data_IF_137441841765
#
_entry.id   IF_137441841765
#
_cell.length_a   1.000
_cell.length_b   1.000
_cell.length_c   1.000
_cell.angle_alpha   90.00
_cell.angle_beta   90.00
_cell.angle_gamma   90.00
#
_symmetry.space_group_name_H-M   'P 1'
#
loop_
_entity.id
_entity.type
_entity.pdbx_description
1 polymer ?
#
# COMPACT_ATOMS: atom_id res chain seq x y z
N UNK A 1 -9.11 23.23 24.50
CA UNK A 1 -7.39 22.54 24.60
C UNK A 1 -6.81 22.08 23.63
N UNK A 2 -6.98 22.60 22.18
CA UNK A 2 -6.46 21.71 21.18
C UNK A 2 -5.02 20.60 21.76
N UNK A 3 -5.41 20.06 21.38
CA UNK A 3 -3.82 18.42 21.55
C UNK A 3 -3.11 19.17 20.55
N UNK A 4 -1.32 19.50 21.89
CA UNK A 4 -0.40 19.85 21.60
C UNK A 4 0.39 18.28 20.36
N UNK A 5 1.52 18.55 19.45
CA UNK A 5 2.10 17.70 18.86
C UNK A 5 2.26 16.35 19.41
N UNK A 6 2.77 17.00 20.64
CA UNK A 6 3.12 15.93 21.52
C UNK A 6 2.40 14.87 22.29
N UNK A 7 1.07 15.34 22.14
CA UNK A 7 0.13 14.67 22.58
C UNK A 7 -0.92 13.81 21.51
N UNK A 8 -0.39 14.50 20.29
CA UNK A 8 -1.20 14.01 19.32
C UNK A 8 -0.36 12.74 18.73
N UNK A 9 1.14 12.80 19.03
CA UNK A 9 2.15 12.04 18.18
C UNK A 9 1.78 10.24 19.49
N UNK A 10 1.44 10.70 21.06
CA UNK A 10 1.33 10.16 21.66
C UNK A 10 0.01 9.20 21.18
N UNK A 11 -1.27 9.56 20.95
CA UNK A 11 -2.51 8.97 20.99
C UNK A 11 -1.88 7.72 19.06
N UNK A 12 -1.50 8.77 18.24
CA UNK A 12 -1.07 8.09 17.00
C UNK A 12 -0.19 7.02 17.09
N UNK A 13 0.98 6.33 18.16
CA UNK A 13 1.62 5.70 18.51
C UNK A 13 0.56 4.44 19.31
N UNK A 14 -0.23 4.78 20.90
CA UNK A 14 -1.38 4.26 20.74
C UNK A 14 -2.53 3.73 20.21
N UNK A 15 -2.58 3.91 18.87
CA UNK A 15 -3.47 3.47 18.20
C UNK A 15 -2.95 2.40 17.06
N UNK A 16 -2.04 2.54 17.03
CA UNK A 16 -0.83 1.32 15.96
C UNK A 16 -1.49 -0.07 16.29
N UNK A 17 -0.83 -0.41 17.92
CA UNK A 17 -1.59 -1.72 18.47
C UNK A 17 -3.09 -2.05 18.57
N UNK A 18 -3.68 -0.95 18.74
CA UNK A 18 -5.29 -1.41 18.56
C UNK A 18 -6.04 -1.34 17.24
N UNK A 19 -5.19 -0.84 16.71
CA UNK A 19 -5.11 -1.38 14.95
C UNK A 19 -5.02 -2.82 14.78
N UNK A 20 -3.80 -3.25 15.30
CA UNK A 20 -4.14 -4.55 14.70
C UNK A 20 -4.49 -5.60 16.38
N UNK A 21 -5.07 -5.14 16.85
CA UNK A 21 -5.74 -6.08 17.84
C UNK A 21 -7.23 -5.97 17.55
N UNK A 22 -8.04 -4.68 17.81
CA UNK A 22 -9.04 -4.29 17.17
C UNK A 22 -9.39 -5.12 16.01
N UNK A 23 -9.02 -5.04 14.82
CA UNK A 23 -8.86 -5.55 13.77
C UNK A 23 -8.40 -6.65 13.44
N UNK A 24 -9.21 -8.13 14.13
CA UNK A 24 -8.68 -9.63 13.48
C UNK A 24 -8.68 -9.81 12.20
N UNK A 25 -7.77 -9.56 10.89
CA UNK A 25 -7.70 -9.30 9.65
C UNK A 25 -7.13 -10.35 8.94
N UNK A 26 -7.02 -11.79 8.71
CA UNK A 26 -6.09 -12.96 8.69
C UNK A 26 -5.57 -12.55 6.93
N UNK A 27 -6.42 -11.83 6.39
CA UNK A 27 -5.75 -11.67 4.96
C UNK A 27 -5.09 -10.36 4.90
N UNK A 28 -5.45 -9.97 6.09
CA UNK A 28 -3.64 -8.16 6.30
C UNK A 28 -2.68 -9.22 6.32
N UNK A 29 -2.73 -10.25 7.16
CA UNK A 29 -1.06 -10.80 7.39
C UNK A 29 -1.37 -12.22 7.25
N UNK A 30 -2.01 -13.15 5.73
CA UNK A 30 -1.74 -13.71 5.13
C UNK A 30 -0.86 -13.13 4.34
N UNK A 31 0.62 -14.32 4.61
CA UNK A 31 1.24 -14.28 3.96
C UNK A 31 1.58 -15.24 2.57
N UNK A 32 1.39 -14.76 1.28
CA UNK A 32 1.27 -15.45 0.03
C UNK A 32 2.78 -16.53 0.25
N UNK A 33 2.28 -17.90 0.50
CA UNK A 33 3.59 -18.46 0.58
C UNK A 33 4.42 -18.62 -1.03
N UNK A 34 3.75 -18.63 -2.25
CA UNK A 34 4.80 -18.18 -3.37
C UNK A 34 5.29 -16.69 -3.48
N UNK A 35 5.04 -15.77 -2.75
CA UNK A 35 5.66 -14.07 -2.70
C UNK A 35 6.32 -13.88 -1.33
N UNK A 36 7.58 -12.99 -1.22
CA UNK A 36 7.69 -12.66 -0.06
C UNK A 36 7.27 -11.39 -0.14
N UNK A 37 7.77 -11.10 1.47
CA UNK A 37 6.53 -9.66 1.74
C UNK A 37 7.33 -8.57 0.79
N UNK A 38 8.27 -8.51 0.53
CA UNK A 38 9.11 -7.29 -0.31
C UNK A 38 8.39 -7.27 -1.69
N UNK A 39 8.23 -8.61 -2.15
CA UNK A 39 8.02 -8.90 -3.42
C UNK A 39 6.33 -8.45 -3.67
N UNK A 40 5.59 -8.48 -2.61
CA UNK A 40 3.93 -8.45 -2.59
C UNK A 40 4.21 -6.95 -2.52
N UNK A 41 4.85 -5.76 -1.50
CA UNK A 41 5.08 -4.58 -1.57
C UNK A 41 5.57 -4.07 -2.96
N UNK A 42 6.10 -4.72 -3.67
CA UNK A 42 6.45 -4.31 -5.31
C UNK A 42 5.05 -4.36 -5.98
N UNK A 43 4.51 -5.05 -6.04
CA UNK A 43 3.04 -5.26 -6.53
C UNK A 43 2.34 -4.32 -6.68
N UNK A 44 1.86 -4.74 -4.89
CA UNK A 44 1.03 -3.57 -4.52
C UNK A 44 1.37 -1.87 -4.99
N UNK A 45 2.82 -1.24 -5.04
CA UNK A 45 3.24 -0.36 -5.10
C UNK A 45 2.45 0.01 -7.13
N UNK A 46 3.17 -0.90 -7.47
CA UNK A 46 2.57 -0.99 -8.79
C UNK A 46 0.74 -1.32 -9.14
N UNK A 47 0.20 -1.45 -8.69
CA UNK A 47 -0.88 -1.65 -8.35
C UNK A 47 -1.85 -0.05 -8.16
N UNK A 48 -1.32 0.71 -7.40
CA UNK A 48 -1.92 2.17 -7.16
C UNK A 48 -1.62 3.14 -7.73
N UNK A 49 -0.39 2.81 -9.09
CA UNK A 49 -0.34 3.64 -9.47
C UNK A 49 -0.29 3.60 -11.12
N UNK A 50 -1.16 4.15 -12.00
CA UNK A 50 -1.42 3.82 -13.05
C UNK A 50 -0.47 4.21 -14.66
N UNK A 51 0.61 4.05 -14.26
CA UNK A 51 1.30 4.72 -15.03
C UNK A 51 2.78 3.90 -14.76
N UNK A 52 3.82 3.77 -15.64
CA UNK A 52 4.96 2.91 -15.87
C UNK A 52 5.97 3.68 -15.08
N UNK A 53 6.23 2.37 -13.90
CA UNK A 53 7.09 3.08 -12.82
C UNK A 53 8.87 2.68 -13.61
N UNK A 54 9.55 3.75 -13.14
CA UNK A 54 11.06 3.01 -13.70
C UNK A 54 11.31 2.82 -12.40
N UNK A 55 12.37 1.68 -12.67
CA UNK A 55 13.31 1.61 -10.91
C UNK A 55 13.54 1.83 -10.27
N UNK A 56 13.89 3.65 -10.49
CA UNK A 56 14.27 4.56 -9.47
C UNK A 56 13.33 4.98 -8.52
N UNK A 57 11.90 5.39 -9.43
CA UNK A 57 10.90 5.77 -8.79
C UNK A 57 10.63 4.62 -7.62
N UNK A 58 10.09 3.52 -7.98
CA UNK A 58 10.14 1.99 -7.40
C UNK A 58 10.99 1.88 -5.99
N UNK A 59 12.34 2.17 -5.90
CA UNK A 59 13.39 2.00 -5.52
C UNK A 59 13.14 3.38 -4.01
N UNK A 60 12.58 4.28 -4.51
CA UNK A 60 12.32 5.61 -3.78
C UNK A 60 11.08 5.32 -2.92
N UNK A 61 10.15 4.69 -3.50
CA UNK A 61 9.05 4.54 -2.81
C UNK A 61 8.51 3.49 -2.36
N UNK A 62 9.77 2.17 -1.97
CA UNK A 62 9.81 1.62 -1.58
C UNK A 62 11.07 1.88 -0.16
N UNK A 63 11.76 2.87 -0.13
CA UNK A 63 12.39 2.82 0.22
C UNK A 63 13.86 2.03 0.69
N UNK A 64 14.06 1.56 -0.34
CA UNK A 64 15.37 0.42 -0.58
C UNK A 64 16.07 0.62 -1.57
N UNK A 65 17.35 0.10 -1.92
CA UNK A 65 18.37 0.49 -3.09
C UNK A 65 17.84 -0.24 -4.20
N UNK A 66 18.33 0.36 -5.53
CA UNK A 66 18.22 -0.24 -6.81
C UNK A 66 18.88 -1.47 -6.70
N UNK A 67 19.83 -1.99 -6.30
CA UNK A 67 20.75 -3.28 -6.00
C UNK A 67 19.87 -4.44 -5.03
N UNK A 68 19.33 -3.88 -4.71
CA UNK A 68 17.88 -4.77 -3.95
C UNK A 68 16.54 -4.94 -5.28
N UNK A 69 16.27 -3.89 -5.19
CA UNK A 69 14.91 -3.77 -6.45
C UNK A 69 15.32 -4.80 -7.69
N UNK A 70 16.25 -4.82 -8.19
CA UNK A 70 16.10 -5.68 -9.09
C UNK A 70 16.10 -7.04 -9.29
N UNK A 71 16.59 -8.04 -8.43
CA UNK A 71 16.61 -9.25 -8.05
C UNK A 71 15.05 -9.58 -7.86
N UNK A 72 14.72 -8.39 -7.45
CA UNK A 72 12.99 -8.53 -6.69
C UNK A 72 12.46 -8.58 -8.23
N UNK A 73 12.10 -7.41 -8.68
CA UNK A 73 12.01 -7.69 -10.22
C UNK A 73 12.09 -8.57 -11.26
N UNK A 74 13.60 -9.29 -11.05
CA UNK A 74 13.65 -10.63 -12.20
C UNK A 74 12.70 -12.23 -11.69
N UNK A 75 12.57 -11.73 -10.11
CA UNK A 75 11.72 -12.99 -9.39
C UNK A 75 10.29 -12.57 -9.83
N UNK A 76 9.85 -11.38 -10.17
CA UNK A 76 8.36 -11.40 -10.12
C UNK A 76 7.67 -11.35 -11.75
N UNK A 77 8.94 -10.65 -12.35
CA UNK A 77 9.11 -11.36 -13.96
C UNK A 77 9.04 -12.68 -14.27
N UNK A 78 10.00 -13.45 -13.43
CA UNK A 78 9.79 -15.19 -14.27
C UNK A 78 8.48 -15.69 -13.16
N UNK A 79 7.79 -14.91 -12.58
CA UNK A 79 6.36 -15.59 -11.55
C UNK A 79 5.95 -15.20 -12.58
N UNK A 80 5.55 -14.09 -13.45
CA UNK A 80 4.79 -13.46 -14.85
C UNK A 80 3.83 -12.66 -13.98
N UNK A 81 4.21 -12.12 -12.94
CA UNK A 81 3.27 -11.26 -12.05
C UNK A 81 3.52 -9.52 -12.60
N UNK A 82 4.33 -9.40 -13.54
CA UNK A 82 5.02 -8.10 -14.07
C UNK A 82 5.70 -8.14 -15.25
N UNK A 83 5.97 -7.23 -15.88
CA UNK A 83 6.80 -7.19 -17.17
C UNK A 83 7.71 -5.59 -17.25
N UNK A 84 8.78 -5.67 -17.47
CA UNK A 84 9.59 -4.77 -18.46
C UNK A 84 9.17 -4.19 -19.72
N UNK A 85 9.16 -3.09 -19.86
CA UNK A 85 8.85 -2.46 -21.15
C UNK A 85 10.13 -1.29 -21.30
N UNK A 86 10.70 -0.73 -22.59
CA UNK A 86 11.04 0.14 -22.77
C UNK A 86 9.73 1.55 -22.07
N UNK A 87 10.52 2.47 -21.67
CA UNK A 87 9.43 3.83 -21.12
C UNK A 87 9.31 4.51 -22.56
N UNK A 88 8.04 4.49 -22.66
CA UNK A 88 7.41 5.17 -24.21
C UNK A 88 7.92 6.83 -24.05
N UNK A 89 8.31 7.60 -22.95
CA UNK A 89 8.59 9.19 -22.69
C UNK A 89 10.44 8.82 -23.23
N UNK A 90 10.62 7.60 -22.15
CA UNK A 90 12.36 7.94 -22.58
C UNK A 90 12.58 6.16 -22.50
N UNK A 91 12.98 6.33 -23.72
CA UNK A 91 13.55 4.73 -24.09
C UNK A 91 14.28 4.12 -23.52
N UNK A 92 15.65 4.97 -23.27
CA UNK A 92 16.46 4.79 -22.13
C UNK A 92 16.23 4.35 -20.34
N UNK A 93 15.25 4.29 -20.38
CA UNK A 93 14.56 3.89 -19.33
C UNK A 93 13.87 2.52 -19.08
N UNK A 94 13.64 1.66 -18.26
CA UNK A 94 12.76 0.77 -18.34
C UNK A 94 11.42 0.94 -17.45
N UNK A 95 10.25 0.74 -18.31
CA UNK A 95 9.23 0.94 -17.43
C UNK A 95 8.80 -0.97 -16.71
N UNK A 96 8.31 -0.61 -15.60
CA UNK A 96 7.34 -1.57 -14.89
C UNK A 96 6.38 -1.86 -14.65
N UNK A 97 5.23 -2.74 -15.71
CA UNK A 97 3.75 -3.04 -15.59
C UNK A 97 2.86 -4.50 -15.18
N UNK A 98 2.64 -4.11 -13.87
CA UNK A 98 1.91 -5.45 -13.82
C UNK A 98 0.90 -6.34 -14.57
N UNK A 99 1.09 -7.65 -14.57
CA UNK A 99 0.13 -8.65 -15.87
C UNK A 99 -1.28 -8.59 -15.34
N UNK A 100 -2.06 -8.88 -15.98
CA UNK A 100 -3.43 -9.53 -15.35
C UNK A 100 -3.07 -10.44 -13.96
N UNK A 101 -2.20 -11.31 -13.74
CA UNK A 101 -1.74 -12.04 -12.60
C UNK A 101 -1.57 -11.67 -11.75
N UNK A 102 -0.38 -10.48 -11.88
CA UNK A 102 -0.13 -9.79 -10.86
C UNK A 102 -0.99 -8.70 -10.29
N UNK A 103 -2.13 -7.92 -11.41
CA UNK A 103 -3.33 -7.36 -10.73
C UNK A 103 -4.02 -8.10 -9.86
N UNK A 104 -4.51 -9.82 -10.53
CA UNK A 104 -5.44 -10.04 -9.85
C UNK A 104 -5.23 -10.69 -7.93
N UNK A 105 -3.17 -10.74 -7.73
CA UNK A 105 -3.29 -11.02 -6.63
C UNK A 105 -3.42 -10.17 -5.75
N UNK A 106 -2.92 -8.65 -6.07
CA UNK A 106 -3.27 -7.61 -5.41
C UNK A 106 -4.73 -7.64 -5.12
N UNK A 107 -5.81 -7.38 -5.97
CA UNK A 107 -7.00 -7.24 -6.34
C UNK A 107 -7.77 -8.31 -5.24
N UNK A 108 -7.14 -9.57 -5.49
CA UNK A 108 -8.13 -10.54 -4.05
C UNK A 108 -7.58 -10.99 -2.97
N UNK A 109 -6.38 -10.13 -2.64
CA UNK A 109 -5.73 -9.45 -0.71
C UNK A 109 -6.95 -8.55 -0.65
N UNK A 110 -6.89 -7.71 -1.60
CA UNK A 110 -7.57 -6.46 -0.81
C UNK A 110 -9.29 -6.58 -1.05
N UNK A 111 -9.62 -7.22 -1.54
CA UNK A 111 -11.27 -7.98 -1.88
C UNK A 111 -11.03 -9.00 -0.56
N UNK A 112 -10.71 -9.36 -0.10
CA UNK A 112 -10.61 -10.08 1.34
C UNK A 112 -10.33 -9.93 2.47
N UNK A 113 -9.88 -8.65 1.92
CA UNK A 113 -9.24 -8.07 3.14
C UNK A 113 -10.73 -6.99 3.65
N UNK A 114 -11.55 -6.42 2.26
CA UNK A 114 -12.57 -5.38 2.49
C UNK A 114 -13.30 -6.26 3.37
N UNK A 115 -13.84 -7.52 2.56
CA UNK A 115 -15.18 -8.31 3.32
C UNK A 115 -14.85 -8.48 4.62
N UNK A 116 -13.30 -9.27 5.06
CA UNK A 116 -13.33 -9.53 6.77
C UNK A 116 -13.29 -8.28 7.46
N UNK A 117 -12.67 -7.14 6.85
CA UNK A 117 -13.09 -6.04 7.49
C UNK A 117 -14.31 -5.09 7.62
N UNK A 118 -15.47 -5.37 6.96
CA UNK A 118 -16.83 -4.54 6.61
C UNK A 118 -17.77 -5.27 7.89
N UNK A 119 -17.06 -7.37 7.64
CA UNK A 119 -17.87 -8.03 8.81
C UNK A 119 -17.37 -7.54 10.62
N UNK A 120 -16.54 -6.97 10.46
CA UNK A 120 -15.85 -6.77 12.04
C UNK A 120 -16.19 -5.62 12.17
N UNK A 121 -16.71 -4.54 11.17
CA UNK A 121 -17.47 -3.05 11.35
C UNK A 121 -18.64 -3.53 11.58
N UNK A 122 -19.56 -4.29 11.45
CA UNK A 122 -20.69 -5.31 11.23
C UNK A 122 -20.78 -5.35 12.67
N UNK A 123 -20.09 -5.38 13.70
CA UNK A 123 -20.32 -5.78 14.86
C UNK A 123 -20.25 -4.75 16.02
N UNK A 124 -20.09 -2.92 15.13
CA UNK A 124 -20.00 -1.91 15.87
C UNK A 124 -21.58 -1.42 15.99
N UNK A 125 -21.58 -0.91 17.20
CA UNK A 125 -22.69 0.03 17.32
C UNK A 125 -23.17 1.14 15.97
N UNK A 126 -24.15 1.84 15.79
CA UNK A 126 -24.30 2.40 14.79
C UNK A 126 -23.60 4.16 15.30
N UNK A 127 -23.47 4.12 16.71
CA UNK A 127 -22.82 5.20 17.41
C UNK A 127 -21.37 4.89 17.25
N UNK A 128 -20.76 3.95 17.19
CA UNK A 128 -19.22 3.70 16.95
C UNK A 128 -19.12 3.87 16.05
N UNK A 129 -19.59 3.61 15.07
CA UNK A 129 -19.69 3.06 13.52
C UNK A 129 -19.57 4.75 12.90
N UNK A 130 -20.82 5.37 13.15
CA UNK A 130 -20.87 6.77 12.54
C UNK A 130 -19.74 7.55 13.24
N UNK A 131 -18.91 7.25 14.23
CA UNK A 131 -17.88 8.06 14.54
C UNK A 131 -16.76 8.09 13.84
N UNK A 132 -16.47 6.50 13.62
CA UNK A 132 -15.38 6.20 12.85
C UNK A 132 -15.41 6.48 11.85
N UNK A 133 -16.45 6.34 11.01
CA UNK A 133 -16.79 6.85 9.92
C UNK A 133 -16.06 8.23 9.71
N UNK A 134 -16.58 9.27 10.34
CA UNK A 134 -16.28 10.71 10.79
C UNK A 134 -15.12 10.94 11.10
N UNK A 135 -14.09 10.17 11.69
CA UNK A 135 -12.88 9.99 12.04
C UNK A 135 -11.64 9.71 10.90
N UNK A 136 -12.08 8.68 10.55
CA UNK A 136 -11.62 8.38 8.99
C UNK A 136 -11.68 9.04 8.11
N UNK A 137 -12.47 9.96 7.52
CA UNK A 137 -13.00 10.44 6.65
C UNK A 137 -11.72 11.80 7.06
N UNK A 138 -11.70 12.36 8.45
CA UNK A 138 -11.38 13.43 8.77
C UNK A 138 -9.68 13.28 8.60
N UNK A 139 -9.23 12.25 8.94
CA UNK A 139 -7.58 11.45 8.73
C UNK A 139 -7.31 11.51 7.59
N UNK A 140 -7.86 10.55 6.56
CA UNK A 140 -8.04 10.86 5.19
C UNK A 140 -7.80 12.45 4.70
N UNK A 141 -8.33 13.03 4.82
CA UNK A 141 -8.13 14.61 4.48
C UNK A 141 -7.03 14.92 4.78
N UNK A 142 -6.55 15.21 6.13
CA UNK A 142 -5.24 15.36 6.75
C UNK A 142 -4.29 14.97 6.20
N UNK A 143 -4.34 13.64 6.24
CA UNK A 143 -3.16 12.88 5.66
C UNK A 143 -2.90 13.35 4.31
N UNK A 144 -3.47 12.92 3.47
CA UNK A 144 -3.55 13.60 1.87
C UNK A 144 -2.81 15.03 1.63
N UNK A 145 -3.12 15.86 2.71
CA UNK A 145 -2.00 17.47 2.85
C UNK A 145 -0.89 17.14 3.57
N UNK A 146 -0.33 15.57 3.69
CA UNK A 146 0.81 15.69 4.29
C UNK A 146 1.80 14.70 3.44
N UNK A 147 0.92 14.03 2.31
CA UNK A 147 1.93 13.63 1.61
C UNK A 147 2.54 14.58 0.87
N UNK A 148 4.05 14.32 0.28
CA UNK A 148 4.85 14.81 -0.24
C UNK A 148 4.09 14.55 -1.86
N UNK A 149 4.23 16.19 -2.60
CA UNK A 149 3.88 16.26 -4.03
C UNK A 149 4.71 15.53 -4.24
N UNK A 150 4.47 14.35 -4.80
CA UNK A 150 4.95 13.39 -5.84
C UNK A 150 5.46 13.62 -7.25
N UNK A 151 4.69 14.20 -7.50
CA UNK A 151 4.97 14.76 -8.36
C UNK A 151 5.88 16.25 -9.29
N UNK A 152 6.35 17.18 -8.23
CA UNK A 152 7.54 18.21 -7.96
C UNK A 152 8.57 17.63 -7.31
N UNK A 153 9.71 16.51 -8.17
CA UNK A 153 11.01 16.59 -8.05
C UNK A 153 11.55 16.43 -9.48
N UNK A 154 12.04 17.53 -10.06
CA UNK A 154 12.35 17.89 -11.30
C UNK A 154 14.13 17.58 -10.77
#
# INVERSE_FOLDING_TARGET
>A
MYPDNSRLAATYIQLIPLLHRGFDIPSARKMMPELTHLQYHVLEALYHQPDCYSMSLLAKSLHISKQQLTPLIAKLEEKECLTKHPDPQDKRQIGLSLTGKGRRIVSSRWESFHQELSQQLDLLTEEDRSDLGFCLEKMTRILRRLEPDTAKAD
#
